data_IF_898934990468
#
_entry.id   IF_898934990468
#
_cell.length_a   1.000
_cell.length_b   1.000
_cell.length_c   1.000
_cell.angle_alpha   90.00
_cell.angle_beta   90.00
_cell.angle_gamma   90.00
#
_symmetry.space_group_name_H-M   'P 1'
#
loop_
_entity.id
_entity.type
_entity.pdbx_description
1 polymer ?
#
# COMPACT_ATOMS: atom_id res chain seq x y z
N UNK A 1 -8.72 7.48 -4.74
CA UNK A 1 -8.96 6.96 -3.38
C UNK A 1 -8.29 6.39 -2.78
N UNK A 2 -7.69 6.61 -1.45
CA UNK A 2 -6.56 5.80 -1.20
C UNK A 2 -6.59 4.62 -0.53
N UNK A 3 -5.65 4.31 -0.07
CA UNK A 3 -5.97 2.60 0.11
C UNK A 3 -6.41 2.78 1.52
N UNK A 4 -5.96 3.62 2.62
CA UNK A 4 -6.22 3.33 3.61
C UNK A 4 -8.30 4.61 4.15
N UNK A 5 -8.73 4.76 2.78
CA UNK A 5 -9.92 5.35 2.97
C UNK A 5 -10.91 4.14 2.65
N UNK A 6 -10.57 3.64 1.25
CA UNK A 6 -11.55 2.43 1.21
C UNK A 6 -11.29 1.17 1.98
N UNK A 7 -10.21 0.85 2.59
CA UNK A 7 -10.61 -0.10 3.75
C UNK A 7 -11.47 0.39 4.64
N UNK A 8 -10.99 1.87 4.73
CA UNK A 8 -12.18 1.96 6.37
C UNK A 8 -13.61 2.01 5.88
N UNK A 9 -13.50 2.34 4.65
CA UNK A 9 -15.46 2.27 3.73
C UNK A 9 -16.03 0.76 3.87
N UNK A 10 -15.09 -0.06 3.35
CA UNK A 10 -15.06 -1.64 3.61
C UNK A 10 -15.56 -1.54 4.89
N UNK A 11 -14.89 -1.59 6.09
CA UNK A 11 -14.72 -1.86 7.17
C UNK A 11 -16.38 -1.42 7.56
N UNK A 12 -16.66 -0.21 7.57
CA UNK A 12 -17.81 0.43 8.33
C UNK A 12 -18.96 -0.21 7.55
N UNK A 13 -19.00 -0.26 5.86
CA UNK A 13 -20.06 -0.68 5.38
C UNK A 13 -20.52 -2.44 5.81
N UNK A 14 -19.12 -2.95 6.04
CA UNK A 14 -19.54 -4.39 7.00
C UNK A 14 -19.93 -4.80 8.19
N UNK A 15 -19.62 -3.57 9.04
CA UNK A 15 -19.59 -3.45 10.36
C UNK A 15 -18.61 -4.30 11.24
N UNK A 16 -17.22 -4.47 10.71
CA UNK A 16 -15.82 -4.37 10.90
C UNK A 16 -15.41 -3.82 11.49
N UNK A 17 -14.46 -3.87 12.87
CA UNK A 17 -13.69 -3.34 13.88
C UNK A 17 -12.33 -3.61 13.35
N UNK A 18 -11.28 -2.55 12.87
CA UNK A 18 -9.89 -3.33 12.29
C UNK A 18 -9.59 -3.49 14.04
N UNK A 19 -8.15 -4.39 14.33
CA UNK A 19 -7.53 -4.44 15.21
C UNK A 19 -6.23 -3.69 14.61
N UNK A 20 -5.22 -3.26 15.47
CA UNK A 20 -3.75 -2.21 15.57
C UNK A 20 -3.38 -2.96 14.76
N UNK A 21 -3.19 -4.26 14.26
CA UNK A 21 -2.34 -4.73 13.39
C UNK A 21 -2.53 -4.83 12.15
N UNK A 22 -4.15 -4.68 11.77
CA UNK A 22 -5.03 -4.32 10.58
C UNK A 22 -4.67 -2.58 9.84
N UNK A 23 -5.28 -2.14 10.78
CA UNK A 23 -4.30 -0.49 10.91
C UNK A 23 -3.24 -0.33 10.39
N UNK A 24 -2.21 -0.72 11.48
CA UNK A 24 -0.33 -1.26 10.84
C UNK A 24 -0.62 -1.33 9.21
N UNK A 25 -0.96 -2.46 9.09
CA UNK A 25 -0.83 -3.41 7.50
C UNK A 25 -1.49 -2.10 6.52
N UNK A 26 -2.45 -1.42 6.68
CA UNK A 26 -2.91 -0.80 6.06
C UNK A 26 -2.05 0.77 5.52
N UNK A 27 -1.83 1.09 7.17
CA UNK A 27 -0.49 2.28 6.70
C UNK A 27 0.45 1.98 5.97
N UNK A 28 0.97 0.69 6.14
CA UNK A 28 2.53 0.18 5.41
C UNK A 28 1.67 -0.40 3.97
N UNK A 29 0.32 -0.69 3.40
CA UNK A 29 0.15 -0.59 2.03
C UNK A 29 -0.33 0.95 1.13
N UNK A 30 -0.68 2.10 2.04
CA UNK A 30 -0.75 3.52 1.84
C UNK A 30 1.10 3.40 0.92
N UNK A 31 1.49 3.70 2.16
CA UNK A 31 2.93 3.67 1.88
C UNK A 31 3.95 2.94 0.72
N UNK A 32 3.19 1.96 0.68
CA UNK A 32 3.53 1.19 -0.94
C UNK A 32 3.35 1.78 -2.14
N UNK A 33 1.78 2.33 -2.13
CA UNK A 33 0.80 2.62 -2.82
C UNK A 33 1.57 4.00 -3.41
N UNK A 34 2.29 4.54 -2.45
CA UNK A 34 2.67 6.44 -2.62
C UNK A 34 4.44 5.99 -2.84
N UNK A 35 5.15 5.25 -2.57
CA UNK A 35 6.06 4.80 -3.28
C UNK A 35 6.43 4.48 -4.79
N UNK A 36 5.34 3.34 -5.38
CA UNK A 36 4.79 3.52 -6.67
C UNK A 36 4.85 4.41 -7.33
N UNK A 37 3.59 5.49 -6.76
CA UNK A 37 3.31 6.51 -7.87
C UNK A 37 4.86 7.67 -7.73
N UNK A 38 5.56 7.91 -6.62
CA UNK A 38 6.92 8.40 -6.95
C UNK A 38 7.83 7.89 -8.09
N UNK A 39 7.60 6.75 -7.87
CA UNK A 39 8.70 5.91 -8.77
C UNK A 39 8.23 5.96 -10.38
N UNK A 40 6.98 5.94 -10.81
CA UNK A 40 6.10 6.13 -11.36
C UNK A 40 6.00 7.31 -12.32
N UNK A 41 5.71 8.13 -11.39
CA UNK A 41 6.21 9.70 -11.99
C UNK A 41 7.60 10.02 -12.35
N UNK A 42 8.74 9.34 -11.70
CA UNK A 42 10.27 9.72 -12.32
C UNK A 42 9.95 9.12 -13.53
N UNK A 43 9.69 8.20 -13.82
CA UNK A 43 9.49 7.22 -14.53
C UNK A 43 8.59 7.23 -16.26
N UNK A 44 7.64 8.64 -16.00
CA UNK A 44 6.48 8.75 -16.72
C UNK A 44 7.19 8.96 -18.29
N UNK A 45 8.28 9.78 -18.46
CA UNK A 45 8.63 9.97 -19.99
C UNK A 45 9.72 8.91 -20.42
N UNK A 46 10.25 8.98 -21.69
CA UNK A 46 11.09 8.55 -22.85
C UNK A 46 12.48 8.30 -22.11
N UNK A 47 12.66 10.28 -21.95
CA UNK A 47 13.36 11.06 -21.61
C UNK A 47 14.21 10.09 -20.30
N UNK A 48 13.23 10.35 -19.03
CA UNK A 48 13.50 9.90 -17.73
C UNK A 48 13.77 8.33 -17.40
N UNK A 49 13.18 7.46 -18.42
CA UNK A 49 13.41 6.57 -18.22
C UNK A 49 14.86 5.74 -18.85
N UNK A 50 15.28 6.61 -19.75
CA UNK A 50 16.78 6.21 -19.99
C UNK A 50 18.38 6.61 -19.01
N UNK A 51 17.74 7.57 -18.43
CA UNK A 51 18.23 8.30 -17.34
C UNK A 51 18.29 8.28 -16.17
N UNK A 52 16.91 7.88 -15.60
CA UNK A 52 17.14 7.81 -14.03
C UNK A 52 17.05 5.93 -14.19
N UNK A 53 17.36 5.62 -12.96
CA UNK A 53 17.41 4.31 -12.55
C UNK A 53 16.70 4.49 -11.20
N UNK A 54 16.08 4.86 -10.54
CA UNK A 54 15.60 4.71 -9.33
C UNK A 54 15.56 3.32 -8.87
N UNK A 55 15.42 3.19 -7.46
CA UNK A 55 15.31 1.53 -6.87
C UNK A 55 14.16 1.30 -7.04
N UNK A 56 14.13 0.26 -7.43
CA UNK A 56 12.34 -0.34 -7.32
C UNK A 56 11.50 -0.78 -5.86
N UNK A 57 10.65 0.12 -5.83
CA UNK A 57 9.67 -0.08 -4.35
C UNK A 57 9.65 -1.66 -4.15
N UNK A 58 9.55 -2.03 -2.98
CA UNK A 58 9.44 -3.41 -2.82
C UNK A 58 7.83 -3.25 -2.28
N UNK A 59 7.91 -4.45 -2.49
CA UNK A 59 6.09 -4.94 -2.24
C UNK A 59 5.54 -5.53 -0.72
N UNK A 60 4.71 -5.19 -0.39
CA UNK A 60 4.40 -5.45 1.17
C UNK A 60 3.85 -7.04 1.30
N UNK A 61 4.04 -7.99 2.17
CA UNK A 61 3.42 -9.42 2.59
C UNK A 61 2.93 -9.22 3.99
N UNK A 62 1.53 -9.07 3.46
CA UNK A 62 0.69 -9.06 4.87
C UNK A 62 -0.02 -10.67 5.29
N UNK A 63 1.06 -11.11 6.47
CA UNK A 63 0.75 -12.11 7.19
C UNK A 63 -0.70 -11.86 8.33
N UNK A 64 -0.85 -13.09 8.32
CA UNK A 64 -1.69 -12.86 9.42
C UNK A 64 -1.65 -14.95 10.21
N UNK A 65 -1.13 -14.64 11.32
CA UNK A 65 -1.07 -16.15 11.60
C UNK A 65 -1.88 -16.74 12.23
N UNK A 66 -2.44 -17.87 11.91
CA UNK A 66 -3.30 -18.79 11.98
C UNK A 66 -3.54 -18.86 13.99
N UNK A 67 -5.13 -18.24 13.96
CA UNK A 67 -5.42 -18.08 15.56
C UNK A 67 -5.62 -19.71 15.58
N UNK A 68 -5.28 -20.28 16.41
CA UNK A 68 -5.55 -22.05 16.78
C UNK A 68 -5.97 -21.21 18.69
N UNK A 69 -7.51 -22.15 18.18
CA UNK A 69 -8.62 -21.76 19.62
C UNK A 69 -7.78 -22.78 20.54
#
# INVERSE_FOLDING_TARGET
MKVADFYNQECKARGYHPDPAQERAIVRLQQCEDQWVAYKEIRSNALTKKLFHPELPRGVYLWRPRQII
#
